data_IF_898619616428
#
_entry.id   IF_898619616428
#
_cell.length_a   1.000
_cell.length_b   1.000
_cell.length_c   1.000
_cell.angle_alpha   90.00
_cell.angle_beta   90.00
_cell.angle_gamma   90.00
#
_symmetry.space_group_name_H-M   'P 1'
#
loop_
_entity.id
_entity.type
_entity.pdbx_description
1 polymer ?
#
# COMPACT_ATOMS: atom_id res chain seq x y z
N UNK A 1 0.10 -14.89 8.59
CA UNK A 1 0.85 -14.68 7.04
C UNK A 1 2.10 -14.64 7.01
N UNK A 2 3.37 -14.96 6.56
CA UNK A 2 4.04 -14.47 6.46
C UNK A 2 4.52 -13.59 5.38
N UNK A 3 6.08 -13.05 4.84
CA UNK A 3 6.31 -11.65 4.11
C UNK A 3 7.13 -13.27 3.11
N UNK A 4 7.57 -13.68 3.43
CA UNK A 4 8.37 -14.81 2.42
C UNK A 4 7.83 -14.64 0.72
N UNK A 5 6.31 -14.51 1.21
CA UNK A 5 6.06 -14.28 -0.23
C UNK A 5 6.34 -13.53 -1.21
N UNK A 6 5.81 -12.32 -0.22
CA UNK A 6 5.95 -10.95 -0.92
C UNK A 6 7.68 -9.89 -1.22
N UNK A 7 8.25 -10.77 -0.13
CA UNK A 7 9.78 -10.39 -0.30
C UNK A 7 10.54 -11.52 -1.17
N UNK A 8 10.32 -12.82 -1.54
CA UNK A 8 10.61 -13.58 -2.65
C UNK A 8 9.86 -12.93 -4.37
N UNK A 9 8.45 -12.64 -4.43
CA UNK A 9 7.93 -11.38 -5.28
C UNK A 9 8.71 -9.96 -5.57
N UNK A 10 9.07 -9.17 -4.43
CA UNK A 10 10.07 -8.41 -4.94
C UNK A 10 11.16 -8.59 -5.33
N UNK A 11 12.34 -9.41 -4.64
CA UNK A 11 13.37 -9.99 -5.00
C UNK A 11 13.45 -10.45 -6.54
N UNK A 12 12.46 -10.97 -7.23
CA UNK A 12 11.98 -11.66 -8.80
C UNK A 12 12.07 -10.37 -9.50
N UNK A 13 11.61 -9.15 -9.07
CA UNK A 13 11.10 -8.22 -9.87
C UNK A 13 12.16 -7.26 -9.99
N UNK A 14 13.28 -7.24 -8.82
CA UNK A 14 14.46 -6.52 -8.86
C UNK A 14 15.55 -7.15 -9.57
N UNK A 15 16.04 -8.55 -9.62
CA UNK A 15 16.79 -9.47 -10.22
C UNK A 15 16.54 -9.10 -11.45
N UNK A 16 16.03 -8.19 -12.61
CA UNK A 16 16.16 -7.59 -14.14
C UNK A 16 15.45 -5.87 -14.17
N UNK A 17 16.53 -5.50 -13.87
CA UNK A 17 16.32 -3.91 -14.20
C UNK A 17 15.06 -3.23 -14.99
N UNK A 18 15.15 -3.86 -16.54
CA UNK A 18 13.63 -3.89 -16.76
C UNK A 18 12.56 -4.08 -16.54
N UNK A 19 12.34 -4.99 -15.73
CA UNK A 19 11.62 -5.64 -14.94
C UNK A 19 10.90 -5.19 -14.01
N UNK A 20 12.26 -4.79 -13.22
CA UNK A 20 11.79 -3.71 -11.97
C UNK A 20 11.20 -2.04 -12.58
N UNK A 21 11.75 -1.54 -13.53
CA UNK A 21 11.29 -0.42 -14.16
C UNK A 21 9.57 -0.70 -14.72
N UNK A 22 9.18 -1.92 -15.61
CA UNK A 22 7.99 -1.65 -15.57
C UNK A 22 7.23 -1.90 -14.72
N UNK A 23 7.36 -2.74 -13.53
CA UNK A 23 6.76 -3.20 -12.21
C UNK A 23 6.57 -1.63 -11.63
N UNK A 24 7.06 -0.34 -11.80
CA UNK A 24 6.65 0.80 -10.81
C UNK A 24 5.36 0.99 -11.35
N UNK A 25 4.58 1.50 -10.05
CA UNK A 25 3.26 1.96 -10.16
C UNK A 25 2.11 1.09 -11.37
N UNK A 26 2.14 -0.48 -11.51
CA UNK A 26 1.68 -1.06 -11.90
C UNK A 26 0.80 -2.19 -11.37
N UNK A 27 1.41 -2.32 -10.11
CA UNK A 27 0.72 -3.44 -9.45
C UNK A 27 -0.83 -3.22 -8.34
N UNK A 28 -1.14 -3.45 -7.78
CA UNK A 28 -2.21 -4.18 -6.96
C UNK A 28 -2.37 -5.31 -5.89
N UNK A 29 -3.23 -5.40 -4.90
CA UNK A 29 -2.84 -6.27 -3.71
C UNK A 29 -4.62 -6.94 -3.81
N UNK A 30 -4.24 -8.10 -3.46
CA UNK A 30 -5.46 -8.94 -3.88
C UNK A 30 -5.39 -10.21 -2.58
N UNK A 31 -6.55 -10.79 -2.00
CA UNK A 31 -6.33 -11.98 -1.28
C UNK A 31 -7.36 -13.00 -1.33
N UNK A 32 -7.15 -14.05 -2.95
CA UNK A 32 -7.99 -14.84 -3.19
C UNK A 32 -8.54 -15.98 -2.55
N UNK A 33 -7.66 -16.22 -1.58
CA UNK A 33 -7.68 -16.92 -0.15
C UNK A 33 -8.73 -16.66 0.67
N UNK A 34 -9.40 -15.56 0.72
CA UNK A 34 -10.43 -14.86 1.28
C UNK A 34 -11.87 -14.61 0.14
N UNK A 35 -11.78 -15.27 -1.10
CA UNK A 35 -13.08 -14.94 -2.00
C UNK A 35 -14.24 -15.92 -1.27
N UNK A 36 -14.50 -16.84 -0.35
CA UNK A 36 -15.03 -17.65 0.36
C UNK A 36 -15.39 -16.85 1.03
N UNK A 37 -14.66 -16.01 1.60
CA UNK A 37 -15.22 -15.28 3.28
C UNK A 37 -16.28 -14.01 3.01
N UNK A 38 -17.24 -14.08 3.84
CA UNK A 38 -18.68 -13.28 3.60
C UNK A 38 -17.99 -12.07 4.28
N UNK A 39 -16.72 -11.74 5.26
CA UNK A 39 -16.54 -10.46 5.58
C UNK A 39 -15.95 -9.76 4.83
N UNK A 40 -16.15 -8.43 4.62
CA UNK A 40 -15.26 -7.81 4.49
C UNK A 40 -13.93 -7.92 4.49
N UNK A 41 -13.15 -7.45 3.66
CA UNK A 41 -11.39 -7.56 3.80
C UNK A 41 -10.75 -6.53 5.16
N UNK A 42 -11.63 -5.83 5.58
CA UNK A 42 -11.07 -4.26 6.74
C UNK A 42 -11.78 -5.29 7.87
N UNK A 43 -12.65 -6.20 7.66
CA UNK A 43 -13.27 -7.07 8.90
C UNK A 43 -12.35 -8.26 9.25
N UNK A 44 -10.99 -8.73 8.48
CA UNK A 44 -10.41 -9.73 8.48
C UNK A 44 -9.19 -9.44 9.58
N UNK A 45 -9.11 -9.75 10.75
CA UNK A 45 -8.09 -8.87 11.23
C UNK A 45 -6.58 -9.49 10.55
N UNK A 46 -6.47 -10.60 10.46
CA UNK A 46 -4.96 -11.18 9.55
C UNK A 46 -4.57 -10.64 8.51
N UNK A 47 -5.86 -10.30 7.44
CA UNK A 47 -4.94 -9.11 6.79
C UNK A 47 -4.65 -8.06 7.21
N UNK A 48 -5.59 -7.70 7.78
CA UNK A 48 -5.54 -6.01 8.23
C UNK A 48 -3.47 -5.94 9.42
N UNK A 49 -3.62 -6.53 10.41
CA UNK A 49 -2.87 -6.74 10.50
C UNK A 49 -1.24 -6.92 10.16
N UNK A 50 -1.16 -8.09 9.01
CA UNK A 50 -0.42 -7.95 7.76
C UNK A 50 -0.07 -6.45 6.95
N UNK A 51 -1.02 -6.48 6.72
CA UNK A 51 -1.43 -4.97 5.82
C UNK A 51 -0.16 -4.01 6.58
N UNK A 52 -0.66 -3.44 8.03
CA UNK A 52 -0.13 -3.05 8.87
C UNK A 52 1.38 -2.79 9.39
N UNK A 53 1.66 -4.06 9.22
CA UNK A 53 2.71 -5.04 9.43
C UNK A 53 3.84 -5.05 8.28
N UNK A 54 3.19 -5.02 7.28
CA UNK A 54 4.35 -4.87 5.76
C UNK A 54 4.67 -3.22 6.05
N UNK A 55 3.78 -2.48 6.26
CA UNK A 55 4.68 -1.17 6.15
C UNK A 55 5.77 -1.03 7.20
N UNK A 56 5.65 -1.53 8.50
CA UNK A 56 6.21 -1.63 9.25
C UNK A 56 7.54 -2.32 9.16
N UNK A 57 7.41 -3.54 8.29
CA UNK A 57 8.93 -3.45 7.72
C UNK A 57 9.51 -3.30 6.57
N UNK A 58 8.74 -2.15 5.80
CA UNK A 58 9.51 -1.22 4.88
C UNK A 58 9.20 -1.77 3.83
N UNK A 59 8.45 -2.58 3.21
CA UNK A 59 7.64 -2.83 1.81
C UNK A 59 7.72 -1.62 1.16
N UNK A 60 7.93 -1.57 -0.29
CA UNK A 60 8.12 -0.19 -0.66
C UNK A 60 6.88 0.22 -1.21
N UNK A 61 5.39 0.35 -1.12
CA UNK A 61 3.75 -0.18 -2.04
C UNK A 61 4.34 1.33 -2.50
N UNK A 62 4.47 2.22 -2.54
CA UNK A 62 4.51 3.17 -3.10
C UNK A 62 5.23 3.29 -4.55
N UNK A 63 6.47 2.25 -4.49
CA UNK A 63 6.87 2.16 -5.50
C UNK A 63 6.11 1.26 -6.88
N UNK A 64 5.46 0.53 -5.93
CA UNK A 64 4.60 -0.78 -7.03
C UNK A 64 3.53 -0.47 -7.24
N UNK A 65 2.80 -0.07 -6.32
CA UNK A 65 1.77 0.22 -6.29
C UNK A 65 0.77 0.87 -7.35
N UNK A 66 -0.45 1.00 -8.26
CA UNK A 66 -0.57 1.70 -9.39
C UNK A 66 -1.36 3.02 -8.53
N UNK A 67 -0.96 4.30 -8.96
CA UNK A 67 -1.94 5.43 -9.16
C UNK A 67 -3.29 5.52 -9.51
N UNK A 68 -2.96 4.95 -10.90
CA UNK A 68 -3.93 5.32 -12.38
C UNK A 68 -5.58 5.26 -12.13
N UNK A 69 -6.26 4.15 -11.20
CA UNK A 69 -7.22 4.24 -10.99
C UNK A 69 -7.54 4.09 -9.16
N UNK A 70 -9.20 4.15 -8.86
CA UNK A 70 -9.01 3.52 -7.13
C UNK A 70 -8.26 2.58 -7.32
N UNK A 71 -7.35 2.52 -6.28
CA UNK A 71 -6.28 1.52 -6.39
C UNK A 71 -6.72 0.94 -5.23
N UNK A 72 -7.59 -0.38 -4.94
CA UNK A 72 -7.93 -1.03 -3.36
C UNK A 72 -6.63 -0.98 -2.48
N UNK A 73 -5.48 -1.89 -2.84
CA UNK A 73 -4.50 -1.71 -2.60
C UNK A 73 -3.77 -0.59 -1.35
N UNK A 74 -3.99 0.56 -2.20
CA UNK A 74 -3.79 1.71 -1.14
C UNK A 74 -4.17 2.17 -0.39
N UNK A 75 -5.39 1.88 -0.83
CA UNK A 75 -7.01 2.04 0.62
C UNK A 75 -6.96 1.18 1.32
N UNK A 76 -6.32 -0.08 1.20
CA UNK A 76 -6.25 -1.19 2.03
C UNK A 76 -5.44 -1.07 3.10
N UNK A 77 -3.92 -0.50 2.89
CA UNK A 77 -2.76 -0.19 3.49
C UNK A 77 -3.31 1.13 4.53
N UNK A 78 -3.85 2.05 3.76
CA UNK A 78 -3.90 3.61 4.76
C UNK A 78 -5.28 2.86 5.82
N UNK A 79 -6.16 1.96 5.38
CA UNK A 79 -6.93 1.14 6.36
C UNK A 79 -6.65 1.02 7.54
N UNK A 80 -5.68 -0.27 6.66
CA UNK A 80 -4.87 -1.45 8.02
C UNK A 80 -3.88 -0.11 8.88
N UNK A 81 -3.29 0.88 8.76
CA UNK A 81 -2.25 1.75 9.27
C UNK A 81 -2.95 3.08 10.26
N UNK A 82 -4.41 3.60 9.70
CA UNK A 82 -4.93 4.56 10.50
C UNK A 82 -5.99 4.64 11.01
N UNK A 83 -6.85 3.30 10.76
CA UNK A 83 -8.32 3.60 10.51
C UNK A 83 -8.43 3.31 12.67
N UNK A 84 -9.07 3.27 13.05
CA UNK A 84 -10.54 2.80 14.16
C UNK A 84 -11.38 3.06 13.02
N UNK A 85 -12.13 1.30 12.56
CA UNK A 85 -13.48 1.33 12.28
C UNK A 85 -14.89 1.78 13.22
N UNK A 86 -15.35 2.66 12.85
CA UNK A 86 -17.19 2.15 13.30
C UNK A 86 -18.03 2.25 12.29
N UNK A 87 -18.91 1.49 12.99
CA UNK A 87 -19.96 0.52 12.02
C UNK A 87 -21.08 2.42 11.79
N UNK A 88 -21.77 2.67 10.42
CA UNK A 88 -22.21 3.78 10.37
C UNK A 88 -23.81 3.52 11.38
N UNK A 89 -24.24 4.52 11.61
CA UNK A 89 -25.55 4.77 12.47
C UNK A 89 -26.89 3.96 12.14
N UNK A 90 -26.61 3.78 10.65
CA UNK A 90 -28.37 2.97 9.93
C UNK A 90 -27.56 1.86 9.41
N UNK A 91 -26.33 1.10 9.76
CA UNK A 91 -26.22 -0.09 9.77
C UNK A 91 -26.04 -1.05 8.06
N UNK A 92 -25.59 0.04 6.92
CA UNK A 92 -26.38 -0.39 5.52
C UNK A 92 -24.84 0.09 5.38
N UNK A 93 -23.70 0.62 6.11
CA UNK A 93 -22.15 0.69 5.70
C UNK A 93 -21.16 0.41 6.74
N UNK A 94 -19.90 1.21 6.72
CA UNK A 94 -19.10 1.17 7.30
C UNK A 94 -18.42 2.61 7.12
N UNK A 95 -18.53 3.46 8.07
CA UNK A 95 -17.40 4.57 8.21
C UNK A 95 -15.89 4.20 8.89
N UNK A 96 -15.05 5.08 8.13
CA UNK A 96 -13.50 4.33 8.02
C UNK A 96 -13.19 5.98 8.33
N UNK A 97 -12.98 6.65 9.60
CA UNK A 97 -12.09 7.48 9.99
C UNK A 97 -10.91 7.50 10.61
N UNK A 98 -9.94 8.28 10.23
CA UNK A 98 -8.62 8.47 10.47
C UNK A 98 -8.29 9.52 11.36
N UNK A 99 -7.39 9.21 11.93
CA UNK A 99 -6.50 10.39 12.89
C UNK A 99 -5.44 11.02 12.14
N UNK A 100 -5.57 12.31 11.33
CA UNK A 100 -4.85 12.95 10.81
C UNK A 100 -3.37 12.78 11.18
N UNK A 101 -2.86 12.70 12.42
CA UNK A 101 -1.65 12.21 12.37
C UNK A 101 -1.24 10.76 12.22
N UNK A 102 -1.99 9.98 12.03
CA UNK A 102 -1.36 8.34 12.10
C UNK A 102 -1.40 8.34 10.20
N UNK A 103 -2.30 9.39 9.81
CA UNK A 103 -1.82 9.39 8.01
C UNK A 103 -0.86 10.17 7.89
N UNK A 104 -0.20 11.33 8.56
CA UNK A 104 1.25 11.94 8.23
C UNK A 104 2.36 10.56 8.44
N UNK A 105 1.83 9.83 9.74
CA UNK A 105 3.07 8.33 10.16
C UNK A 105 2.65 7.47 8.74
N UNK A 106 1.67 7.55 7.74
CA UNK A 106 1.87 6.22 7.14
C UNK A 106 2.59 7.28 5.97
N UNK A 107 2.42 8.24 5.51
CA UNK A 107 3.17 8.69 4.32
C UNK A 107 4.23 8.76 4.36
N UNK A 108 4.56 9.04 6.21
CA UNK A 108 5.96 9.10 6.07
C UNK A 108 6.77 7.82 5.59
N UNK A 109 6.52 6.75 6.31
CA UNK A 109 7.12 5.45 6.32
C UNK A 109 7.25 4.81 4.99
N UNK A 110 6.28 4.90 4.32
CA UNK A 110 5.64 4.43 2.83
C UNK A 110 6.92 5.58 1.39
N UNK A 111 6.92 6.76 2.28
CA UNK A 111 8.26 7.13 1.39
C UNK A 111 9.43 7.07 2.26
N UNK A 112 9.54 6.98 3.26
CA UNK A 112 11.28 6.18 3.76
C UNK A 112 11.48 4.93 3.26
N UNK A 113 10.31 4.36 2.45
CA UNK A 113 10.82 3.02 2.15
C UNK A 113 10.75 2.68 0.76
N UNK A 114 10.03 3.53 -0.08
CA UNK A 114 10.33 4.08 -1.51
C UNK A 114 12.07 4.41 -1.35
N UNK A 115 12.19 6.05 -0.85
CA UNK A 115 13.74 6.19 -0.76
C UNK A 115 14.37 5.22 -0.85
N UNK A 116 14.67 4.54 0.43
CA UNK A 116 15.51 3.61 0.28
C UNK A 116 15.74 2.13 -0.35
N UNK A 117 14.07 2.04 -0.82
CA UNK A 117 14.65 1.41 -1.99
C UNK A 117 15.12 1.39 -3.21
N UNK A 118 14.63 2.59 -3.77
CA UNK A 118 15.35 3.61 -4.83
C UNK A 118 16.97 3.15 -4.69
N UNK A 119 17.13 4.20 -3.15
CA UNK A 119 18.72 3.67 -3.32
C UNK A 119 19.19 2.47 -3.30
N UNK A 120 18.99 1.30 -2.81
CA UNK A 120 19.00 -0.14 -2.94
C UNK A 120 19.64 -0.51 -4.30
N UNK A 121 18.50 -0.33 -5.33
CA UNK A 121 18.45 -0.53 -6.69
C UNK A 121 19.27 0.37 -7.45
N UNK A 122 19.68 1.62 -7.03
CA UNK A 122 20.22 2.55 -7.66
C UNK A 122 19.56 3.09 -8.79
N UNK A 123 18.05 3.39 -8.68
CA UNK A 123 17.50 3.50 -9.62
C UNK A 123 17.30 5.65 -9.52
N UNK A 124 16.94 6.35 -10.73
CA UNK A 124 17.18 7.35 -11.05
C UNK A 124 16.30 8.13 -10.68
N UNK A 125 16.59 9.34 -9.97
CA UNK A 125 15.53 10.42 -9.13
C UNK A 125 14.53 11.07 -9.72
N UNK A 126 14.65 11.48 -11.53
CA UNK A 126 13.90 11.49 -11.99
C UNK A 126 12.23 10.40 -12.00
N UNK A 127 12.90 9.75 -11.90
CA UNK A 127 11.77 8.22 -11.62
C UNK A 127 11.05 8.20 -9.91
N UNK A 128 12.34 8.57 -9.20
CA UNK A 128 11.60 8.44 -7.73
C UNK A 128 10.87 9.69 -7.52
N UNK A 129 10.55 11.07 -8.11
CA UNK A 129 10.08 12.06 -8.26
C UNK A 129 8.83 12.39 -9.04
N UNK A 130 8.54 11.27 -10.00
CA UNK A 130 7.50 11.29 -11.06
C UNK A 130 7.06 9.74 -9.69
N UNK A 131 6.93 9.00 -9.37
CA UNK A 131 6.18 8.04 -8.24
C UNK A 131 6.01 8.44 -7.45
N UNK A 132 6.67 9.72 -6.13
CA UNK A 132 6.11 10.57 -5.67
C UNK A 132 5.06 11.32 -5.86
N UNK A 133 5.07 11.96 -6.90
CA UNK A 133 3.96 12.99 -7.62
C UNK A 133 3.08 12.09 -8.10
N UNK A 134 2.96 11.26 -8.84
CA UNK A 134 1.68 10.20 -8.77
C UNK A 134 1.01 9.18 -7.75
N UNK A 135 1.93 9.22 -6.87
CA UNK A 135 1.30 8.59 -5.16
C UNK A 135 0.50 10.01 -4.57
N UNK A 136 1.20 11.31 -4.43
CA UNK A 136 0.85 12.45 -3.78
C UNK A 136 -0.12 12.89 -4.47
N UNK A 137 -0.64 13.07 -5.84
CA UNK A 137 -2.21 13.43 -6.48
C UNK A 137 -3.04 12.29 -6.31
N UNK A 138 -2.39 11.19 -6.17
CA UNK A 138 -4.00 10.08 -5.65
C UNK A 138 -3.87 9.83 -4.26
N UNK A 139 -3.17 10.56 -3.29
CA UNK A 139 -3.40 10.94 -1.98
C UNK A 139 -4.33 12.08 -1.80
N UNK A 140 -4.17 12.91 -2.70
CA UNK A 140 -5.00 14.39 -2.36
C UNK A 140 -6.07 14.25 -3.91
N UNK A 141 -6.72 13.17 -4.33
CA UNK A 141 -7.41 13.24 -4.86
C UNK A 141 -8.81 12.35 -4.41
N UNK A 142 -8.20 11.56 -3.58
CA UNK A 142 -8.89 10.16 -3.17
C UNK A 142 -8.98 10.62 -1.25
N UNK A 143 -8.44 11.04 -0.81
CA UNK A 143 -8.17 10.93 0.62
C UNK A 143 -8.13 12.46 1.48
N UNK A 144 -7.95 13.31 0.85
CA UNK A 144 -7.78 14.93 1.69
C UNK A 144 -8.64 15.41 0.51
#
# INVERSE_FOLDING_TARGET
MSFDTINEFIERLSANEELLIKSANSLDIFFPEYDKDTREIFQIPEIMRWLKHSIDKGVPWFYFLSTKNKNNGLHLLIHSYCSNTNVDIDGKGYIINYAPEDLGKFIEKNFDSLNRFMDIHHLDIDMNKEISEKVTDYLFKHLI
#
